data_IF_141634690573
#
_entry.id   IF_141634690573
#
_cell.length_a   1.000
_cell.length_b   1.000
_cell.length_c   1.000
_cell.angle_alpha   90.00
_cell.angle_beta   90.00
_cell.angle_gamma   90.00
#
_symmetry.space_group_name_H-M   'P 1'
#
loop_
_entity.id
_entity.type
_entity.pdbx_description
1 polymer ?
#
# COMPACT_ATOMS: atom_id res chain seq x y z
N UNK A 1 22.77 7.11 -1.96
CA UNK A 1 23.42 5.87 -2.53
C UNK A 1 22.59 4.86 -3.68
N UNK A 2 22.46 5.36 -5.10
CA UNK A 2 21.96 5.60 -6.37
C UNK A 2 21.69 4.06 -6.42
N UNK A 3 20.75 3.67 -7.23
CA UNK A 3 20.58 3.24 -8.78
C UNK A 3 21.37 1.57 -9.29
N UNK A 4 22.47 1.25 -8.16
CA UNK A 4 23.39 0.25 -8.56
C UNK A 4 22.86 -0.82 -7.94
N UNK A 5 21.59 -1.33 -6.60
CA UNK A 5 21.22 -2.21 -6.36
C UNK A 5 20.43 -2.87 -6.89
N UNK A 6 19.43 -2.51 -7.44
CA UNK A 6 18.28 -3.28 -8.29
C UNK A 6 18.65 -3.58 -9.26
N UNK A 7 19.30 -3.44 -10.33
CA UNK A 7 19.56 -3.72 -11.71
C UNK A 7 21.23 -5.22 -11.45
N UNK A 8 21.54 -4.84 -9.93
CA UNK A 8 22.96 -6.15 -9.78
C UNK A 8 22.01 -6.60 -9.03
N UNK A 9 21.01 -6.63 -7.82
CA UNK A 9 20.19 -7.12 -7.77
C UNK A 9 19.39 -8.48 -8.29
N UNK A 10 18.87 -8.36 -9.19
CA UNK A 10 18.15 -9.29 -10.11
C UNK A 10 19.20 -9.86 -10.80
N UNK A 11 20.59 -9.34 -11.51
CA UNK A 11 21.60 -10.19 -11.79
C UNK A 11 22.11 -11.41 -11.16
N UNK A 12 22.45 -10.87 -9.63
CA UNK A 12 22.71 -11.53 -8.74
C UNK A 12 21.34 -12.72 -8.55
N UNK A 13 20.50 -12.41 -8.25
CA UNK A 13 18.93 -13.62 -8.10
C UNK A 13 19.15 -14.64 -9.25
N UNK A 14 19.81 -14.40 -10.44
CA UNK A 14 19.66 -15.56 -11.30
C UNK A 14 20.75 -16.04 -11.37
N UNK A 15 21.84 -15.64 -11.02
CA UNK A 15 23.30 -16.41 -10.28
C UNK A 15 23.08 -17.09 -9.46
N UNK A 16 21.98 -16.98 -8.46
CA UNK A 16 21.84 -17.39 -7.33
C UNK A 16 21.13 -19.07 -7.59
N UNK A 17 19.97 -18.86 -8.16
CA UNK A 17 19.05 -19.94 -8.77
C UNK A 17 19.67 -21.20 -8.84
N UNK A 18 21.21 -21.09 -9.46
CA UNK A 18 22.14 -21.69 -9.83
C UNK A 18 23.09 -22.73 -8.93
N UNK A 19 22.89 -22.10 -7.66
CA UNK A 19 23.64 -22.77 -6.73
C UNK A 19 23.31 -23.48 -5.49
N UNK A 20 23.63 -24.90 -5.05
CA UNK A 20 23.56 -25.08 -4.18
C UNK A 20 23.53 -24.49 -2.70
N UNK A 21 22.71 -23.59 -2.58
CA UNK A 21 22.83 -23.01 -1.19
C UNK A 21 22.51 -23.94 0.02
N UNK A 22 23.75 -24.30 0.66
CA UNK A 22 23.89 -24.89 1.77
C UNK A 22 23.37 -23.81 3.53
N UNK A 23 23.81 -22.48 3.27
CA UNK A 23 23.77 -21.91 4.48
C UNK A 23 23.56 -20.29 3.50
N UNK A 24 22.71 -19.33 4.72
CA UNK A 24 22.87 -18.11 3.92
C UNK A 24 23.38 -17.06 5.31
N UNK A 25 24.44 -16.31 4.79
CA UNK A 25 25.22 -15.58 5.87
C UNK A 25 24.73 -14.05 6.14
N UNK A 26 23.98 -13.43 6.45
CA UNK A 26 23.36 -12.14 6.09
C UNK A 26 24.34 -11.24 6.88
N UNK A 27 24.58 -10.02 6.08
CA UNK A 27 25.24 -9.25 7.04
C UNK A 27 24.79 -8.59 8.04
N UNK A 28 23.65 -8.59 8.24
CA UNK A 28 23.00 -8.34 9.72
C UNK A 28 21.82 -9.18 9.90
N UNK A 29 21.89 -9.97 10.89
CA UNK A 29 20.46 -10.99 11.16
C UNK A 29 21.17 -12.05 11.53
N UNK A 30 20.29 -13.41 12.24
CA UNK A 30 20.93 -14.62 12.29
C UNK A 30 21.43 -15.47 10.58
N UNK A 31 22.59 -16.53 10.78
CA UNK A 31 23.18 -17.28 10.06
C UNK A 31 21.96 -18.31 10.10
N UNK A 32 21.52 -18.33 8.59
CA UNK A 32 20.29 -19.47 8.46
C UNK A 32 20.61 -20.60 7.63
N UNK A 33 20.04 -21.90 8.09
CA UNK A 33 20.75 -23.40 7.98
C UNK A 33 19.35 -24.17 7.52
N UNK A 34 18.26 -23.49 8.05
CA UNK A 34 17.04 -23.96 7.71
C UNK A 34 15.96 -23.76 6.65
N UNK A 35 15.00 -24.20 6.14
CA UNK A 35 14.08 -23.43 5.59
C UNK A 35 14.74 -22.31 4.54
N UNK A 36 16.11 -22.57 4.26
CA UNK A 36 16.14 -21.79 2.67
C UNK A 36 15.77 -21.21 1.90
N UNK A 37 14.82 -22.23 1.31
CA UNK A 37 13.70 -22.19 -0.03
C UNK A 37 12.98 -21.09 0.59
N UNK A 38 12.39 -21.26 1.69
CA UNK A 38 11.51 -20.30 1.89
C UNK A 38 11.90 -18.26 2.12
N UNK A 39 12.94 -18.51 2.84
CA UNK A 39 13.93 -17.35 2.49
C UNK A 39 14.21 -16.88 1.38
N UNK A 40 14.66 -17.64 0.09
CA UNK A 40 15.06 -17.40 -1.19
C UNK A 40 13.33 -16.75 -1.67
N UNK A 41 12.58 -17.78 -1.69
CA UNK A 41 11.21 -17.45 -2.44
C UNK A 41 11.08 -15.78 -1.96
N UNK A 42 10.59 -15.87 -0.81
CA UNK A 42 10.33 -14.40 -0.18
C UNK A 42 11.59 -13.23 -0.93
N UNK A 43 12.76 -13.38 -0.87
CA UNK A 43 13.47 -12.74 -1.48
C UNK A 43 12.96 -12.75 -3.00
N UNK A 44 12.58 -13.44 -3.89
CA UNK A 44 12.31 -13.20 -5.41
C UNK A 44 11.33 -12.39 -5.29
N UNK A 45 10.07 -12.63 -4.52
CA UNK A 45 8.95 -11.88 -4.44
C UNK A 45 9.37 -10.54 -4.26
N UNK A 46 9.92 -10.25 -3.19
CA UNK A 46 10.32 -8.69 -2.92
C UNK A 46 11.22 -8.06 -4.03
N UNK A 47 12.36 -8.53 -4.50
CA UNK A 47 13.10 -7.72 -5.56
C UNK A 47 12.01 -7.62 -6.51
N UNK A 48 11.36 -8.69 -7.12
CA UNK A 48 10.99 -8.55 -8.79
C UNK A 48 9.22 -7.91 -8.32
N UNK A 49 9.27 -6.83 -6.81
CA UNK A 49 7.89 -6.00 -6.87
C UNK A 49 6.80 -7.27 -6.45
N UNK A 50 6.45 -8.54 -6.68
CA UNK A 50 5.73 -9.24 -6.18
C UNK A 50 4.82 -9.26 -5.52
N UNK A 51 3.93 -9.49 -5.28
CA UNK A 51 2.54 -9.57 -3.88
C UNK A 51 2.97 -10.84 -3.24
N UNK A 52 2.95 -10.51 -2.02
CA UNK A 52 3.61 -11.62 -0.57
C UNK A 52 2.36 -12.42 -0.16
N UNK A 53 1.56 -11.34 0.05
CA UNK A 53 0.09 -12.05 0.67
C UNK A 53 -1.17 -11.40 -0.44
N UNK A 54 -2.31 -12.12 -0.53
CA UNK A 54 -3.39 -11.89 -0.59
C UNK A 54 -4.18 -10.68 0.40
N UNK A 55 -4.42 -9.91 -0.34
CA UNK A 55 -5.44 -8.99 0.38
C UNK A 55 -5.56 -7.81 0.56
N UNK A 56 -6.12 -6.38 1.27
CA UNK A 56 -5.38 -5.05 0.87
C UNK A 56 -5.27 -4.57 2.21
N UNK A 57 -4.72 -3.56 2.06
CA UNK A 57 -3.78 -2.60 2.93
C UNK A 57 -4.37 -1.15 2.76
N UNK A 58 -5.40 -0.99 3.96
CA UNK A 58 -5.44 0.33 4.11
C UNK A 58 -5.09 1.26 5.07
N UNK A 59 -4.22 1.84 4.57
CA UNK A 59 -3.30 3.52 4.79
C UNK A 59 -4.27 4.52 5.41
N UNK A 60 -4.60 5.00 6.08
CA UNK A 60 -5.44 6.10 6.35
C UNK A 60 -4.95 7.21 7.06
N UNK A 61 -4.66 8.46 6.69
CA UNK A 61 -5.03 9.53 8.05
C UNK A 61 -6.30 10.77 8.35
N UNK A 62 -6.68 10.89 9.52
CA UNK A 62 -7.90 11.40 10.14
C UNK A 62 -7.59 11.99 11.28
N UNK A 63 -8.10 13.33 11.18
CA UNK A 63 -7.98 14.66 11.94
C UNK A 63 -9.05 14.99 12.78
N UNK A 64 -10.19 14.71 12.08
CA UNK A 64 -11.82 14.29 13.06
C UNK A 64 -12.22 12.86 13.30
N UNK A 65 -11.88 12.08 13.07
CA UNK A 65 -12.21 10.81 12.54
C UNK A 65 -13.05 10.66 11.18
N UNK A 66 -13.76 11.48 10.83
CA UNK A 66 -14.46 11.56 9.42
C UNK A 66 -13.70 10.48 8.37
N UNK A 67 -12.49 10.50 8.50
CA UNK A 67 -11.86 9.85 7.26
C UNK A 67 -11.62 8.23 7.44
N UNK A 68 -11.32 8.09 9.21
CA UNK A 68 -11.02 6.86 9.61
C UNK A 68 -12.52 6.21 9.36
N UNK A 69 -13.69 6.79 9.75
CA UNK A 69 -15.27 6.05 9.47
C UNK A 69 -15.10 5.70 8.59
N UNK A 70 -15.08 6.45 7.20
CA UNK A 70 -14.83 5.98 6.16
C UNK A 70 -14.37 4.84 5.51
N UNK A 71 -12.59 4.91 6.25
CA UNK A 71 -11.66 3.83 6.11
C UNK A 71 -12.05 2.34 6.66
N UNK A 72 -12.64 2.23 8.02
CA UNK A 72 -13.36 1.17 8.86
C UNK A 72 -14.63 1.11 8.36
N UNK A 73 -15.54 1.63 7.32
CA UNK A 73 -16.49 0.70 6.70
C UNK A 73 -16.05 0.32 5.49
N UNK A 74 -14.75 0.77 4.49
CA UNK A 74 -14.32 0.13 3.40
C UNK A 74 -14.21 -1.05 4.04
N UNK A 75 -13.03 -1.12 5.34
CA UNK A 75 -12.43 -2.44 5.57
C UNK A 75 -13.67 -3.91 6.41
N UNK A 76 -14.46 -3.30 6.77
CA UNK A 76 -15.91 -4.33 7.34
C UNK A 76 -16.59 -4.76 5.95
N UNK A 77 -16.60 -4.14 4.69
CA UNK A 77 -17.60 -4.55 3.81
C UNK A 77 -16.72 -5.84 3.17
N UNK A 78 -15.10 -5.38 2.73
CA UNK A 78 -13.88 -6.24 2.28
C UNK A 78 -14.04 -7.17 3.55
N UNK A 79 -14.07 -6.92 4.62
CA UNK A 79 -14.00 -8.49 5.48
C UNK A 79 -15.19 -9.31 5.38
N UNK A 80 -16.43 -8.84 5.27
CA UNK A 80 -17.55 -9.17 4.92
C UNK A 80 -17.42 -10.14 3.36
N UNK A 81 -17.13 -9.94 2.78
CA UNK A 81 -16.68 -10.04 1.18
C UNK A 81 -15.68 -11.88 1.73
N UNK A 82 -15.37 -11.50 2.68
CA UNK A 82 -13.83 -13.05 2.95
C UNK A 82 -12.56 -12.41 2.34
N UNK A 83 -12.52 -10.89 2.24
CA UNK A 83 -11.37 -10.19 1.87
C UNK A 83 -10.65 -10.19 2.94
N UNK A 84 -8.88 -10.48 3.39
CA UNK A 84 -7.92 -10.10 4.07
C UNK A 84 -8.02 -8.75 4.44
N UNK A 85 -7.84 -7.93 5.33
CA UNK A 85 -7.69 -6.55 5.60
C UNK A 85 -6.90 -6.60 7.07
N UNK A 86 -5.80 -5.35 6.14
CA UNK A 86 -4.78 -4.95 7.23
C UNK A 86 -5.44 -3.00 7.18
N UNK A 87 -5.08 -2.65 8.15
CA UNK A 87 -5.63 -1.32 8.53
C UNK A 87 -4.81 -0.53 9.45
N UNK A 88 -4.14 0.87 9.01
CA UNK A 88 -3.08 1.59 9.87
C UNK A 88 -3.12 3.08 9.65
N UNK A 89 -3.48 3.42 10.79
CA UNK A 89 -3.50 5.08 11.41
C UNK A 89 -2.45 5.87 11.14
N UNK A 90 -1.92 6.72 10.14
CA UNK A 90 -0.40 6.70 9.46
C UNK A 90 0.10 7.81 10.33
N UNK A 91 -0.87 8.82 11.61
CA UNK A 91 -0.38 9.45 12.73
C UNK A 91 -0.07 8.67 13.90
N UNK A 92 -0.52 7.02 13.73
CA UNK A 92 0.08 6.93 15.08
C UNK A 92 0.22 5.76 15.29
N UNK A 93 0.74 4.43 14.01
CA UNK A 93 1.33 3.55 13.72
C UNK A 93 2.25 3.26 13.19
N UNK A 94 3.88 2.29 13.56
CA UNK A 94 4.77 2.04 13.28
C UNK A 94 5.26 2.98 11.39
N UNK A 95 5.66 3.38 10.99
CA UNK A 95 5.84 3.76 9.12
C UNK A 95 6.33 2.71 9.03
N UNK A 96 7.38 2.14 9.42
CA UNK A 96 8.54 1.01 8.72
C UNK A 96 7.36 0.02 8.24
N UNK A 97 6.29 -0.38 9.60
CA UNK A 97 5.55 -1.96 9.34
C UNK A 97 4.25 -1.53 8.53
N UNK A 98 3.95 0.49 8.32
CA UNK A 98 2.88 0.45 7.22
C UNK A 98 4.02 0.35 5.60
N UNK A 99 4.85 0.64 5.27
CA UNK A 99 5.48 0.85 4.26
C UNK A 99 5.91 -0.90 3.89
N UNK A 100 5.73 -1.79 4.95
CA UNK A 100 6.14 -3.18 5.06
C UNK A 100 4.87 -3.75 4.54
N UNK A 101 3.72 -3.45 4.82
CA UNK A 101 2.37 -3.70 4.52
C UNK A 101 1.79 -3.34 3.26
N UNK A 102 2.50 -2.03 2.78
CA UNK A 102 2.01 -1.31 1.06
C UNK A 102 2.70 -2.34 0.59
N UNK A 103 4.02 -2.78 0.49
CA UNK A 103 4.72 -3.93 -0.09
C UNK A 103 4.37 -5.36 -0.11
N UNK A 104 3.87 -5.67 0.88
CA UNK A 104 3.43 -7.07 0.91
C UNK A 104 2.05 -7.30 0.19
N UNK A 105 0.69 -6.25 0.27
CA UNK A 105 -0.61 -6.38 -0.58
C UNK A 105 -0.48 -5.94 -1.89
N UNK A 106 -1.18 -6.94 -2.74
CA UNK A 106 -1.48 -6.36 -3.97
C UNK A 106 -2.24 -5.02 -4.26
N UNK A 107 -2.96 -4.57 -3.08
CA UNK A 107 -4.32 -3.69 -2.92
C UNK A 107 -3.66 -3.18 -1.64
N UNK A 108 -3.85 -1.37 -2.28
CA UNK A 108 -3.62 -0.41 -1.03
C UNK A 108 -4.99 0.41 -1.45
N UNK A 109 -5.21 1.00 -0.27
CA UNK A 109 -6.03 2.20 0.11
C UNK A 109 -5.34 3.08 1.00
N UNK A 110 -5.37 4.70 -0.16
CA UNK A 110 -4.91 5.51 0.74
C UNK A 110 -6.54 6.32 0.84
N UNK A 111 -6.44 6.85 2.34
CA UNK A 111 -7.39 7.49 2.63
C UNK A 111 -6.95 8.44 3.55
N UNK A 112 -7.32 10.34 3.13
CA UNK A 112 -6.95 11.61 3.95
C UNK A 112 -7.52 12.42 3.29
N UNK A 113 -7.77 12.97 4.24
CA UNK A 113 -8.51 14.71 4.01
C UNK A 113 -7.70 15.44 3.63
N UNK A 114 -8.62 16.37 2.70
CA UNK A 114 -7.59 17.68 1.88
C UNK A 114 -6.94 18.36 3.17
N UNK A 115 -5.68 19.51 2.73
CA UNK A 115 -5.30 19.86 3.95
C UNK A 115 -4.75 21.08 2.74
N UNK A 116 -4.72 22.37 3.02
CA UNK A 116 -4.31 23.34 2.53
C UNK A 116 -4.05 22.95 0.77
N UNK A 117 -5.35 22.83 0.26
CA UNK A 117 -5.71 22.57 -1.11
C UNK A 117 -4.41 21.22 -1.39
N UNK A 118 -4.03 20.86 -0.57
CA UNK A 118 -2.88 19.47 -1.09
C UNK A 118 -3.47 18.73 -0.02
N UNK A 119 -2.82 17.23 -0.12
CA UNK A 119 -3.37 16.15 0.88
C UNK A 119 -2.91 16.23 2.33
N UNK A 120 -3.42 15.50 3.15
CA UNK A 120 -2.91 15.53 4.54
C UNK A 120 -1.32 14.81 4.96
N UNK A 121 -0.35 16.37 5.55
CA UNK A 121 1.01 15.76 5.75
C UNK A 121 1.44 14.34 5.73
N UNK A 122 0.80 13.71 6.86
CA UNK A 122 1.36 12.29 7.40
C UNK A 122 1.02 11.34 5.77
N UNK A 123 -0.08 11.69 4.88
CA UNK A 123 -0.54 10.93 3.59
C UNK A 123 0.80 11.74 2.99
N UNK A 124 1.20 12.74 2.55
CA UNK A 124 2.04 12.52 1.57
C UNK A 124 3.20 12.19 1.96
N UNK A 125 4.20 12.33 2.92
CA UNK A 125 5.28 11.42 3.32
C UNK A 125 4.81 10.01 3.53
N UNK A 126 4.11 9.10 4.04
CA UNK A 126 3.71 7.93 3.33
C UNK A 126 4.13 7.70 1.90
N UNK A 127 3.50 8.51 1.26
CA UNK A 127 3.28 8.27 -0.48
C UNK A 127 5.01 8.45 -0.66
N UNK A 128 5.43 9.49 -0.45
CA UNK A 128 6.73 9.95 -0.38
C UNK A 128 7.69 8.55 -0.32
N UNK A 129 7.63 8.16 0.76
CA UNK A 129 8.37 6.55 1.27
C UNK A 129 8.10 5.41 0.24
N UNK A 130 7.21 5.41 -0.42
CA UNK A 130 6.36 4.37 -1.38
C UNK A 130 7.15 4.64 -2.56
N UNK A 131 7.01 5.80 -3.14
CA UNK A 131 7.74 6.02 -4.51
C UNK A 131 8.92 6.37 -4.00
N UNK A 132 9.84 6.44 -3.35
CA UNK A 132 11.44 6.39 -2.76
C UNK A 132 11.72 5.70 -2.92
N UNK A 133 10.82 4.44 -2.93
CA UNK A 133 11.12 2.55 -3.08
C UNK A 133 10.67 2.12 -4.26
N UNK A 134 10.74 2.79 -5.09
CA UNK A 134 10.25 2.35 -6.74
C UNK A 134 8.80 1.29 -6.14
N UNK A 135 7.63 2.18 -5.49
CA UNK A 135 6.47 1.54 -5.19
C UNK A 135 6.03 0.96 -6.39
N UNK A 136 5.49 -0.33 -6.86
CA UNK A 136 4.76 -0.45 -8.52
C UNK A 136 4.26 -2.00 -8.28
N UNK A 137 3.42 -2.59 -9.25
CA UNK A 137 3.09 -3.41 -9.74
C UNK A 137 1.41 -3.35 -8.56
N UNK A 138 0.55 -2.52 -8.81
CA UNK A 138 0.02 -2.56 -7.22
C UNK A 138 -1.48 -1.84 -7.76
N UNK A 139 -2.53 -2.12 -7.32
CA UNK A 139 -4.06 -1.29 -7.28
C UNK A 139 -4.24 -0.81 -6.08
N UNK A 140 -4.59 0.54 -6.57
CA UNK A 140 -4.90 1.71 -5.57
C UNK A 140 -6.34 2.00 -5.59
N UNK A 141 -6.56 1.95 -4.23
CA UNK A 141 -8.10 2.98 -4.10
C UNK A 141 -7.87 3.92 -3.41
N UNK A 142 -9.09 4.90 -3.71
CA UNK A 142 -8.75 5.95 -3.26
C UNK A 142 -10.37 6.20 -1.97
N UNK A 143 -9.91 7.24 -0.89
CA UNK A 143 -10.78 8.11 -0.16
C UNK A 143 -10.36 9.20 0.37
N UNK A 144 -11.29 10.11 -0.20
CA UNK A 144 -10.78 11.09 0.42
C UNK A 144 -11.88 11.79 1.07
N UNK A 145 -11.50 12.85 1.60
CA UNK A 145 -12.39 14.17 2.56
C UNK A 145 -11.90 15.28 2.57
N UNK A 146 -13.23 16.50 2.39
CA UNK A 146 -12.85 17.83 2.05
C UNK A 146 -13.97 18.39 2.12
N UNK A 147 -14.46 19.52 3.16
CA UNK A 147 -15.71 19.93 2.84
C UNK A 147 -16.37 21.14 1.68
N UNK A 148 -14.93 21.63 0.82
CA UNK A 148 -15.27 22.84 -0.07
C UNK A 148 -15.03 22.20 -1.62
N UNK A 149 -13.44 21.68 -1.80
CA UNK A 149 -13.14 21.80 -2.91
C UNK A 149 -11.77 20.28 -2.63
N UNK A 150 -12.38 18.97 -3.00
CA UNK A 150 -11.61 17.70 -2.49
C UNK A 150 -10.51 17.52 -3.09
N UNK A 151 -9.36 17.70 -2.60
CA UNK A 151 -8.12 17.90 -3.44
C UNK A 151 -7.66 16.41 -3.60
N UNK A 152 -8.08 16.06 -2.35
CA UNK A 152 -6.93 14.75 -2.10
C UNK A 152 -6.84 14.01 -2.76
N UNK A 153 -7.58 13.47 -3.17
CA UNK A 153 -8.06 12.05 -4.41
C UNK A 153 -6.57 13.02 -5.33
N UNK A 154 -7.09 13.92 -6.13
CA UNK A 154 -6.04 14.65 -7.42
C UNK A 154 -4.60 14.25 -7.00
N UNK A 155 -4.20 15.05 -5.57
CA UNK A 155 -2.98 15.03 -5.27
C UNK A 155 -2.35 13.65 -5.17
N UNK A 156 -2.74 13.09 -4.27
CA UNK A 156 -2.22 11.51 -4.12
C UNK A 156 -2.16 10.79 -5.86
N UNK A 157 -3.40 11.08 -6.82
CA UNK A 157 -3.16 10.44 -8.04
C UNK A 157 -1.76 10.53 -8.68
N UNK A 158 -1.56 11.73 -8.27
CA UNK A 158 -0.34 12.67 -9.38
C UNK A 158 0.85 12.23 -8.65
N UNK A 159 0.44 11.96 -7.23
CA UNK A 159 2.20 11.41 -6.75
C UNK A 159 2.83 10.29 -7.36
N UNK A 160 1.86 9.36 -7.77
CA UNK A 160 2.42 7.90 -8.30
C UNK A 160 2.83 8.33 -10.07
N UNK A 161 2.54 9.22 -10.72
CA UNK A 161 2.78 9.08 -12.07
C UNK A 161 3.76 8.62 -12.64
N UNK A 162 4.89 8.71 -11.61
CA UNK A 162 6.26 8.09 -12.03
C UNK A 162 6.58 6.86 -12.18
N UNK A 163 5.12 6.24 -11.02
CA UNK A 163 5.51 4.73 -10.65
C UNK A 163 5.03 4.05 -11.68
N UNK A 164 5.57 2.42 -11.80
CA UNK A 164 5.26 1.49 -13.17
C UNK A 164 4.16 0.68 -12.45
N UNK A 165 3.36 0.71 -13.59
CA UNK A 165 2.22 -0.40 -13.23
C UNK A 165 1.28 -0.18 -12.41
N UNK A 166 1.19 0.97 -11.48
CA UNK A 166 -0.04 0.98 -11.07
C UNK A 166 -1.37 1.32 -11.55
N UNK A 167 -1.90 0.81 -11.36
CA UNK A 167 -3.89 0.72 -11.76
C UNK A 167 -4.96 1.55 -10.50
N UNK A 168 -5.53 2.99 -10.99
CA UNK A 168 -6.26 3.23 -9.84
C UNK A 168 -7.21 2.53 -10.03
N UNK A 169 -8.04 2.31 -8.94
CA UNK A 169 -9.72 1.78 -8.94
C UNK A 169 -10.67 3.05 -9.83
N UNK A 170 -11.55 2.36 -10.36
CA UNK A 170 -12.33 3.50 -10.98
C UNK A 170 -13.34 4.20 -9.80
N UNK A 171 -13.70 3.74 -8.87
CA UNK A 171 -14.30 4.01 -7.74
C UNK A 171 -13.58 4.98 -6.71
N UNK A 172 -13.67 6.04 -6.50
CA UNK A 172 -13.11 6.84 -5.69
C UNK A 172 -14.12 7.28 -5.05
N UNK A 173 -14.35 7.11 -3.19
CA UNK A 173 -15.10 8.07 -2.48
C UNK A 173 -14.48 9.56 -1.83
N UNK A 174 -16.08 10.11 -2.46
CA UNK A 174 -15.40 11.20 -2.07
C UNK A 174 -16.79 11.63 -0.75
N UNK A 175 -15.55 12.01 0.25
CA UNK A 175 -16.36 12.19 1.87
C UNK A 175 -16.65 13.53 1.87
N UNK A 176 -17.73 14.45 2.14
CA UNK A 176 -18.01 16.08 2.18
C UNK A 176 -17.70 15.92 3.96
N UNK A 177 -16.94 16.06 4.79
CA UNK A 177 -17.40 16.47 6.26
C UNK A 177 -17.17 14.99 7.02
N UNK A 178 -18.68 14.47 6.83
CA UNK A 178 -19.47 13.29 6.91
C UNK A 178 -19.76 12.70 6.24
N UNK A 179 -19.81 11.07 6.80
CA UNK A 179 -19.81 10.11 6.08
C UNK A 179 -21.69 9.60 5.89
N UNK A 180 -21.93 9.45 4.81
CA UNK A 180 -23.26 9.83 4.43
C UNK A 180 -23.84 8.30 3.12
N UNK A 181 -25.19 8.04 3.29
CA UNK A 181 -25.93 7.24 2.15
C UNK A 181 -25.48 7.38 1.06
N UNK A 182 -25.03 8.18 0.19
CA UNK A 182 -24.16 8.12 -1.27
C UNK A 182 -22.52 7.85 -1.23
N UNK A 183 -21.80 7.88 -0.12
CA UNK A 183 -20.95 7.83 0.30
C UNK A 183 -20.66 6.40 0.72
N UNK A 184 -21.61 5.83 1.56
CA UNK A 184 -21.85 4.03 1.61
C UNK A 184 -22.18 3.45 0.22
N UNK A 185 -22.86 4.03 -0.48
CA UNK A 185 -22.43 3.27 -1.95
C UNK A 185 -21.55 3.28 -2.99
N UNK A 186 -20.68 4.44 -2.37
CA UNK A 186 -19.45 4.81 -2.98
C UNK A 186 -18.03 3.86 -2.61
N UNK A 187 -18.28 3.02 -1.06
CA UNK A 187 -17.59 2.37 -0.09
C UNK A 187 -17.87 0.93 -0.81
N UNK A 188 -19.41 0.76 -0.76
CA UNK A 188 -19.60 -0.63 -1.43
C UNK A 188 -19.52 -0.86 -3.17
N UNK A 189 -19.32 0.05 -3.74
CA UNK A 189 -18.32 -0.09 -5.23
C UNK A 189 -16.97 -0.19 -5.00
N UNK A 190 -16.33 0.43 -4.39
CA UNK A 190 -14.93 0.27 -4.34
C UNK A 190 -14.66 -1.35 -3.54
N UNK A 191 -15.21 -1.40 -2.65
CA UNK A 191 -15.11 -2.97 -2.08
C UNK A 191 -15.46 -3.96 -3.07
N UNK A 192 -16.61 -3.79 -4.06
CA UNK A 192 -17.06 -4.65 -5.09
C UNK A 192 -15.73 -4.78 -5.99
N UNK A 193 -14.72 -3.41 -6.31
CA UNK A 193 -14.14 -3.54 -7.88
C UNK A 193 -12.56 -4.26 -6.53
N UNK A 194 -12.06 -4.48 -4.93
CA UNK A 194 -11.41 -4.64 -4.60
C UNK A 194 -11.50 -6.14 -3.86
N UNK A 195 -12.22 -6.74 -4.37
CA UNK A 195 -12.21 -8.01 -3.74
C UNK A 195 -11.62 -8.92 -4.92
N UNK A 196 -11.96 -8.66 -5.69
CA UNK A 196 -11.51 -9.79 -6.91
C UNK A 196 -10.01 -9.39 -7.64
#
# INVERSE_FOLDING_TARGET
IRDRSVSRGLGDVYKRQALDIAMICPLHGPVLKEDLGHYIDKYNIWSSYGVESEGVFIAYASVYGNTRKAADMLASKLADKGVHVTVSDLARDDWAECVEDAFRYGKLVLAAPTYNADVFPAMKEFINHLTERNYQNRTIGIIENGSWAPMAAKVMKGMFEKSKNITFAENTVTVRSAVNAANEAQIEALAEELKG
#
